data_IF_392658871551
#
_entry.id   IF_392658871551
#
_cell.length_a   1.000
_cell.length_b   1.000
_cell.length_c   1.000
_cell.angle_alpha   90.00
_cell.angle_beta   90.00
_cell.angle_gamma   90.00
#
_symmetry.space_group_name_H-M   'P 1'
#
loop_
_entity.id
_entity.type
_entity.pdbx_description
1 polymer ?
#
# COMPACT_ATOMS: atom_id res chain seq x y z
N UNK A 1 1.94 22.34 8.58
CA UNK A 1 1.68 23.55 8.33
C UNK A 1 2.98 24.10 8.73
N UNK A 2 3.02 25.51 8.41
CA UNK A 2 4.17 26.25 9.23
C UNK A 2 3.37 26.44 10.92
N UNK A 3 2.58 26.25 11.16
CA UNK A 3 2.29 26.00 13.08
C UNK A 3 2.82 24.71 13.40
N UNK A 4 2.96 23.37 12.74
CA UNK A 4 3.79 22.10 13.14
C UNK A 4 2.80 21.08 12.39
N UNK A 5 2.66 20.20 12.96
CA UNK A 5 2.44 18.49 12.21
C UNK A 5 1.07 18.63 13.14
N UNK A 6 -0.17 18.37 12.31
CA UNK A 6 -1.52 18.06 12.49
C UNK A 6 -1.83 16.93 11.99
N UNK A 7 -2.61 15.78 12.68
CA UNK A 7 -3.49 14.63 12.42
C UNK A 7 -5.30 14.58 12.26
N UNK A 8 -5.78 14.53 11.77
CA UNK A 8 -7.35 14.73 11.73
C UNK A 8 -7.81 13.84 11.09
N UNK A 9 -8.58 13.17 11.87
CA UNK A 9 -9.53 11.93 11.67
C UNK A 9 -11.41 12.63 11.27
N UNK A 10 -11.71 12.15 10.11
CA UNK A 10 -12.75 12.49 9.58
C UNK A 10 -13.48 11.62 9.23
N UNK A 11 -14.89 11.55 10.29
CA UNK A 11 -15.99 10.61 10.07
C UNK A 11 -16.81 10.83 8.95
N UNK A 12 -17.59 9.94 8.35
CA UNK A 12 -18.26 10.18 7.16
C UNK A 12 -19.23 10.95 7.45
N UNK A 13 -19.56 11.35 8.58
CA UNK A 13 -20.88 12.66 8.61
C UNK A 13 -20.34 13.65 8.85
N UNK A 14 -19.01 13.55 8.85
CA UNK A 14 -18.10 15.52 8.58
C UNK A 14 -18.22 15.91 10.32
N UNK A 15 -17.81 14.77 10.83
CA UNK A 15 -17.27 14.67 12.47
C UNK A 15 -16.06 15.11 12.02
N UNK A 16 -14.81 15.28 13.03
CA UNK A 16 -13.91 15.96 13.14
C UNK A 16 -13.14 15.95 13.78
N UNK A 17 -12.58 15.17 14.20
CA UNK A 17 -11.58 14.78 15.73
C UNK A 17 -9.70 14.74 15.88
N UNK A 18 -9.04 15.71 16.21
CA UNK A 18 -7.80 16.14 16.75
C UNK A 18 -7.34 14.88 17.46
N UNK A 19 -6.18 14.38 16.83
CA UNK A 19 -5.63 13.53 18.18
C UNK A 19 -4.37 13.50 17.86
N UNK A 20 -3.33 12.98 18.90
CA UNK A 20 -1.76 12.72 18.32
C UNK A 20 -1.42 11.46 17.97
N UNK A 21 -2.55 10.90 17.67
CA UNK A 21 -2.31 8.85 17.35
C UNK A 21 -3.51 8.63 16.71
N UNK A 22 -4.13 7.97 15.99
CA UNK A 22 -5.26 6.94 15.48
C UNK A 22 -5.58 5.96 14.83
N UNK A 23 -6.37 5.47 14.79
CA UNK A 23 -6.63 4.30 13.71
C UNK A 23 -7.59 4.35 12.96
N UNK A 24 -7.93 3.84 11.99
CA UNK A 24 -8.95 3.44 11.18
C UNK A 24 -9.34 2.33 10.43
N UNK A 25 -10.21 2.31 9.85
CA UNK A 25 -10.41 1.10 9.42
C UNK A 25 -11.16 -0.44 9.84
N UNK A 26 -11.22 -1.81 9.41
CA UNK A 26 -11.75 -2.96 10.18
C UNK A 26 -10.79 -3.19 11.15
N UNK A 27 -9.47 -3.33 11.42
CA UNK A 27 -8.56 -3.49 11.77
C UNK A 27 -8.11 -2.45 13.49
N UNK A 28 -8.81 -1.67 12.85
CA UNK A 28 -8.59 -0.26 13.88
C UNK A 28 -8.20 -0.65 15.29
N UNK A 29 -9.13 -1.16 16.00
CA UNK A 29 -9.36 -1.80 17.24
C UNK A 29 -8.06 -2.49 17.36
N UNK A 30 -7.23 -3.45 17.11
CA UNK A 30 -6.68 -4.10 17.16
C UNK A 30 -5.08 -3.52 17.20
N UNK A 31 -4.77 -2.32 16.52
CA UNK A 31 -3.97 -1.39 16.07
C UNK A 31 -3.72 -0.62 16.98
N UNK A 32 -5.26 0.07 17.53
CA UNK A 32 -5.00 1.19 18.71
C UNK A 32 -5.05 0.52 19.77
N UNK A 33 -4.84 -1.07 20.51
CA UNK A 33 -4.15 -1.62 21.33
C UNK A 33 -2.82 -1.32 21.37
N UNK A 34 -2.03 -1.53 20.40
CA UNK A 34 -0.68 -1.24 20.54
C UNK A 34 -0.44 0.23 20.98
N UNK A 35 -1.01 1.29 19.71
CA UNK A 35 -0.56 2.59 20.00
C UNK A 35 -0.71 2.96 21.53
N UNK A 36 -2.27 2.71 22.13
CA UNK A 36 -2.50 3.08 23.29
C UNK A 36 -1.25 2.52 24.28
N UNK A 37 -0.58 1.30 24.10
CA UNK A 37 0.28 0.35 25.14
C UNK A 37 1.95 1.40 24.83
N UNK A 38 2.27 1.55 23.68
CA UNK A 38 3.82 1.90 23.16
C UNK A 38 3.47 3.51 23.31
N UNK A 39 2.87 4.51 22.74
CA UNK A 39 2.85 5.94 22.23
C UNK A 39 3.31 6.40 23.31
N UNK A 40 4.63 7.25 22.93
CA UNK A 40 4.52 8.17 23.92
C UNK A 40 5.35 9.83 23.00
N UNK A 41 4.88 10.79 24.11
CA UNK A 41 5.01 12.05 22.79
C UNK A 41 6.26 12.39 22.86
N UNK A 42 6.85 13.09 21.56
CA UNK A 42 8.01 12.94 20.89
C UNK A 42 9.09 11.90 20.60
N UNK A 43 8.23 11.04 19.81
CA UNK A 43 9.32 10.70 19.96
C UNK A 43 10.16 10.26 18.47
N UNK A 44 11.44 9.53 18.58
CA UNK A 44 12.14 9.61 17.59
C UNK A 44 11.70 8.86 16.11
N UNK A 45 12.35 9.13 15.29
CA UNK A 45 11.46 9.15 14.05
C UNK A 45 11.79 7.18 13.79
N UNK A 46 12.83 6.72 13.96
CA UNK A 46 12.41 5.28 14.07
C UNK A 46 12.00 4.50 14.94
N UNK A 47 11.79 5.06 15.91
CA UNK A 47 11.03 4.31 17.00
C UNK A 47 9.35 4.43 16.87
N UNK A 48 9.23 5.70 15.98
CA UNK A 48 7.94 6.10 15.31
C UNK A 48 7.74 5.43 14.17
N UNK A 49 8.21 4.88 13.32
CA UNK A 49 7.85 3.77 12.01
C UNK A 49 8.22 2.78 12.49
N UNK A 50 8.56 2.02 13.94
CA UNK A 50 8.36 0.93 14.39
C UNK A 50 7.55 0.42 15.19
N UNK A 51 6.92 1.83 15.73
CA UNK A 51 5.35 1.41 16.53
C UNK A 51 4.17 1.74 15.55
N UNK A 52 4.21 2.25 14.36
CA UNK A 52 3.01 2.22 13.58
C UNK A 52 3.76 0.58 12.91
N UNK A 53 4.30 0.39 12.02
CA UNK A 53 4.75 -0.92 11.99
C UNK A 53 4.27 -1.85 12.70
N UNK A 54 4.34 -1.95 14.10
CA UNK A 54 3.61 -2.96 15.06
C UNK A 54 2.19 -2.89 14.56
N UNK A 55 1.51 -1.40 15.17
CA UNK A 55 0.37 -1.18 14.93
C UNK A 55 -0.39 -1.77 13.97
N UNK A 56 -0.14 -1.41 12.86
CA UNK A 56 -0.09 -2.40 11.71
C UNK A 56 -0.40 -3.88 11.62
N UNK A 57 0.80 -4.68 12.16
CA UNK A 57 0.85 -6.04 11.81
C UNK A 57 0.10 -6.18 12.78
N UNK A 58 -0.68 -5.60 14.01
CA UNK A 58 -1.42 -6.75 15.09
C UNK A 58 -2.78 -6.02 14.17
N UNK A 59 -3.23 -5.48 13.48
CA UNK A 59 -4.44 -5.28 12.74
C UNK A 59 -4.38 -6.65 11.65
N UNK A 60 -3.16 -6.07 10.63
CA UNK A 60 -3.19 -7.69 9.65
C UNK A 60 -3.43 -8.83 10.09
N UNK A 61 -2.90 -9.43 11.37
CA UNK A 61 -2.73 -10.60 12.35
C UNK A 61 -4.13 -10.89 12.92
N UNK A 62 -5.30 -9.64 13.20
CA UNK A 62 -6.28 -10.37 13.77
C UNK A 62 -7.77 -9.55 13.02
N UNK A 63 -7.54 -8.95 11.82
CA UNK A 63 -8.79 -8.42 11.12
C UNK A 63 -8.63 -9.75 9.81
N UNK A 64 -9.95 -10.01 9.29
CA UNK A 64 -10.08 -10.74 8.29
C UNK A 64 -9.89 -9.82 6.88
N UNK A 65 -10.46 -8.94 7.14
CA UNK A 65 -10.63 -7.27 6.10
C UNK A 65 -8.97 -6.71 5.55
N UNK A 66 -7.94 -7.50 6.45
CA UNK A 66 -6.65 -6.76 6.52
C UNK A 66 -5.81 -7.55 6.48
N UNK A 67 -4.45 -6.96 5.46
CA UNK A 67 -3.81 -7.99 5.31
C UNK A 67 -2.71 -7.57 4.18
N UNK A 68 -1.74 -8.75 3.53
CA UNK A 68 -1.21 -7.65 2.69
C UNK A 68 0.66 -7.08 3.49
N UNK A 69 1.48 -6.61 2.32
CA UNK A 69 2.44 -5.68 2.98
C UNK A 69 2.23 -4.45 4.04
N UNK A 70 2.60 -4.08 4.40
CA UNK A 70 3.07 -2.65 5.34
C UNK A 70 3.48 -1.88 4.42
N UNK A 71 3.34 -0.41 4.63
CA UNK A 71 3.21 0.61 4.03
C UNK A 71 3.81 1.66 5.03
N UNK A 72 4.99 2.80 4.50
CA UNK A 72 4.79 3.80 5.57
C UNK A 72 5.02 4.92 4.47
N UNK A 73 4.37 5.62 5.05
CA UNK A 73 4.22 7.68 4.48
C UNK A 73 5.34 8.26 5.57
N UNK A 74 6.47 8.73 5.64
CA UNK A 74 6.76 9.68 6.28
C UNK A 74 6.87 11.03 6.06
N UNK A 75 6.08 11.90 6.58
CA UNK A 75 6.04 13.33 6.68
C UNK A 75 6.40 14.23 7.84
N UNK A 76 7.87 15.18 6.96
CA UNK A 76 8.47 16.21 7.83
C UNK A 76 8.40 17.54 6.97
N UNK A 77 9.30 18.19 7.53
CA UNK A 77 9.31 20.01 7.63
C UNK A 77 10.18 19.73 5.96
N UNK A 78 11.17 18.95 5.68
CA UNK A 78 12.07 18.90 4.66
C UNK A 78 11.04 18.06 3.45
N UNK A 79 10.13 17.43 3.49
CA UNK A 79 9.56 16.85 2.37
C UNK A 79 9.10 15.58 3.47
N UNK A 80 8.29 14.84 2.19
CA UNK A 80 8.00 13.37 2.17
C UNK A 80 8.47 12.50 1.79
N UNK A 81 8.54 11.20 2.80
CA UNK A 81 9.20 9.44 1.86
C UNK A 81 8.26 8.78 2.06
N UNK A 82 7.81 8.17 1.16
CA UNK A 82 7.00 7.00 0.58
C UNK A 82 7.16 5.88 0.27
N UNK A 83 7.22 5.01 1.46
CA UNK A 83 8.33 3.68 1.86
C UNK A 83 7.10 2.51 1.48
N UNK A 84 7.48 1.74 0.43
CA UNK A 84 6.86 0.93 -0.20
C UNK A 84 7.01 -0.47 -0.76
N UNK A 85 7.30 -1.82 -0.10
CA UNK A 85 6.48 -1.82 0.90
C UNK A 85 7.64 -1.39 1.80
N UNK A 86 6.99 -1.02 3.41
CA UNK A 86 8.50 -0.96 4.23
C UNK A 86 8.54 -2.21 4.96
N UNK A 87 7.47 -3.28 4.91
CA UNK A 87 7.31 -4.74 5.68
C UNK A 87 6.94 -5.79 3.78
N UNK A 88 7.88 -6.59 4.04
CA UNK A 88 6.59 -7.55 3.01
C UNK A 88 5.85 -8.64 3.84
N UNK A 89 5.01 -8.80 3.51
CA UNK A 89 4.13 -10.07 4.15
C UNK A 89 5.12 -11.51 4.17
N UNK A 90 4.88 -11.76 5.10
CA UNK A 90 5.95 -12.92 5.49
C UNK A 90 4.41 -14.46 4.74
N UNK A 91 3.79 -13.86 4.40
CA UNK A 91 3.01 -15.16 4.33
C UNK A 91 3.38 -15.04 2.14
N UNK A 92 4.17 -15.83 1.78
CA UNK A 92 3.95 -15.99 0.38
C UNK A 92 4.15 -17.48 -0.05
N UNK A 93 2.72 -17.72 -0.97
CA UNK A 93 2.21 -19.07 -1.36
C UNK A 93 3.11 -19.11 -2.65
N UNK A 94 3.67 -20.15 -2.68
CA UNK A 94 4.46 -20.80 -3.91
C UNK A 94 3.74 -21.40 -4.94
N UNK A 95 3.41 -21.48 -5.58
CA UNK A 95 1.78 -22.24 -6.24
C UNK A 95 2.83 -23.89 -6.74
N UNK A 96 2.25 -24.82 -6.69
CA UNK A 96 2.84 -25.80 -6.10
C UNK A 96 2.67 -26.37 -7.78
N UNK A 97 1.55 -26.44 -8.83
CA UNK A 97 1.39 -26.88 -9.72
C UNK A 97 1.03 -25.72 -11.02
N UNK A 98 1.41 -26.12 -11.91
CA UNK A 98 1.17 -25.04 -13.16
C UNK A 98 -0.31 -25.63 -13.78
N UNK A 99 -1.22 -24.78 -13.49
CA UNK A 99 -2.50 -24.88 -14.26
C UNK A 99 -3.17 -24.29 -16.02
N UNK A 100 -1.55 -24.41 -16.33
CA UNK A 100 -1.17 -24.11 -17.57
C UNK A 100 -2.23 -25.01 -19.06
N UNK A 101 -3.12 -25.03 -19.55
CA UNK A 101 -3.79 -25.18 -20.32
C UNK A 101 -2.66 -24.74 -21.75
N UNK A 102 -2.72 -25.96 -22.78
CA UNK A 102 -2.46 -25.52 -23.82
C UNK A 102 -3.65 -25.07 -24.89
N UNK A 103 -3.28 -23.74 -26.01
CA UNK A 103 -4.60 -23.42 -26.42
C UNK A 103 -5.53 -24.25 -27.44
N UNK A 104 -6.36 -23.86 -27.75
CA UNK A 104 -7.82 -24.62 -27.93
C UNK A 104 -8.17 -25.28 -27.00
N UNK A 105 -7.92 -25.45 -26.11
CA UNK A 105 -8.42 -25.84 -24.94
C UNK A 105 -9.94 -25.96 -24.49
N UNK A 106 -10.74 -24.55 -24.67
CA UNK A 106 -11.16 -23.65 -24.45
C UNK A 106 -12.24 -23.46 -25.94
N UNK A 107 -13.62 -24.28 -25.98
CA UNK A 107 -14.31 -23.99 -27.15
C UNK A 107 -15.01 -22.42 -27.53
N UNK A 108 -14.62 -22.19 -28.61
CA UNK A 108 -14.70 -20.54 -29.23
C UNK A 108 -16.17 -20.64 -30.17
N UNK A 109 -17.00 -20.28 -29.39
CA UNK A 109 -18.44 -19.93 -30.32
C UNK A 109 -18.57 -19.31 -31.50
N UNK A 110 -17.92 -17.88 -31.68
CA UNK A 110 -17.97 -17.02 -32.39
C UNK A 110 -16.75 -16.07 -32.05
N UNK A 111 -15.37 -15.77 -33.74
CA UNK A 111 -14.13 -15.34 -33.53
C UNK A 111 -14.22 -13.96 -34.20
N UNK A 112 -14.19 -12.47 -34.12
CA UNK A 112 -13.92 -11.94 -34.53
C UNK A 112 -12.82 -11.29 -35.00
N UNK A 113 -12.18 -10.94 -35.97
CA UNK A 113 -10.18 -10.42 -36.16
C UNK A 113 -10.43 -9.02 -36.93
N UNK A 114 -10.24 -7.89 -36.03
CA UNK A 114 -10.35 -6.63 -36.41
C UNK A 114 -8.82 -6.35 -36.39
N UNK A 115 -8.53 -6.12 -38.20
CA UNK A 115 -6.89 -5.62 -38.35
C UNK A 115 -7.11 -4.21 -38.12
N UNK A 116 -6.03 -3.52 -37.36
CA UNK A 116 -5.40 -1.93 -37.37
C UNK A 116 -5.05 -2.19 -38.43
N UNK A 117 -5.22 -1.00 -39.39
CA UNK A 117 -4.57 -0.21 -40.02
C UNK A 117 -3.52 1.09 -39.28
N UNK A 118 -2.45 0.54 -39.03
CA UNK A 118 -1.73 1.58 -38.32
C UNK A 118 -0.76 2.28 -39.54
N UNK A 119 -0.98 3.35 -39.85
CA UNK A 119 0.08 4.34 -40.52
C UNK A 119 1.26 4.77 -39.89
N UNK A 120 2.42 4.49 -40.20
CA UNK A 120 3.80 4.81 -39.80
C UNK A 120 3.91 6.64 -39.75
N UNK A 121 3.36 7.40 -38.67
CA UNK A 121 3.10 8.70 -39.15
C UNK A 121 4.54 9.38 -38.93
N UNK A 122 5.46 8.33 -37.75
CA UNK A 122 6.37 9.01 -37.26
C UNK A 122 7.50 8.02 -36.44
N UNK A 123 8.89 7.95 -37.53
CA UNK A 123 10.02 6.87 -36.52
C UNK A 123 11.07 7.52 -36.26
N UNK A 124 11.46 7.55 -34.99
CA UNK A 124 12.19 8.53 -34.25
C UNK A 124 13.28 7.12 -33.60
N UNK A 125 14.75 7.04 -34.11
CA UNK A 125 15.22 6.05 -33.52
C UNK A 125 16.11 7.08 -32.48
N UNK A 126 16.15 6.36 -30.80
CA UNK A 126 16.86 7.08 -30.32
C UNK A 126 18.33 6.44 -30.08
N UNK A 127 19.05 6.43 -30.38
CA UNK A 127 20.51 5.93 -29.76
C UNK A 127 20.79 6.16 -27.98
N UNK A 128 20.58 4.93 -27.45
CA UNK A 128 21.37 4.87 -25.96
C UNK A 128 22.29 4.73 -26.42
N UNK A 129 23.32 5.79 -25.78
CA UNK A 129 24.87 5.15 -25.29
C UNK A 129 24.82 4.49 -24.06
N UNK A 130 25.26 3.44 -23.81
CA UNK A 130 25.24 2.70 -22.70
C UNK A 130 26.55 2.56 -22.11
N UNK A 131 26.88 3.12 -20.94
CA UNK A 131 28.03 3.18 -20.28
C UNK A 131 28.51 1.74 -19.95
#
# INVERSE_FOLDING_TARGET
DCTGNHLYKVGPWGSVDTMPYMAMGSGDLPAMGILEDRFKPNMEMEEAKELVRAAIQSGIMNDLGSGHNIDLCVITHEGVDYIRPFQESQYKDNRKTKYKYRPGTTPVLTQKVVPLKLEVVQERVQRMDTP
#
